data_IF_211879822579
#
_entry.id   IF_211879822579
#
_cell.length_a   1.000
_cell.length_b   1.000
_cell.length_c   1.000
_cell.angle_alpha   90.00
_cell.angle_beta   90.00
_cell.angle_gamma   90.00
#
_symmetry.space_group_name_H-M   'P 1'
#
loop_
_entity.id
_entity.type
_entity.pdbx_description
1 polymer ?
#
# COMPACT_ATOMS: atom_id res chain seq x y z
N UNK A 1 -5.30 -12.91 21.94
CA UNK A 1 -4.08 -12.28 21.07
C UNK A 1 -3.73 -11.06 21.21
N UNK A 2 -2.94 -10.09 21.73
CA UNK A 2 -3.49 -8.80 21.50
C UNK A 2 -3.13 -8.26 20.04
N UNK A 3 -3.85 -7.00 19.67
CA UNK A 3 -3.89 -5.99 18.68
C UNK A 3 -2.03 -6.04 18.28
N UNK A 4 -1.83 -6.28 16.88
CA UNK A 4 -0.05 -6.60 16.40
C UNK A 4 0.54 -5.00 16.56
N UNK A 5 0.88 -4.23 16.95
CA UNK A 5 1.78 -3.38 16.79
C UNK A 5 2.19 -2.90 15.70
N UNK A 6 1.85 -2.71 14.48
CA UNK A 6 1.99 -2.67 13.29
C UNK A 6 2.71 -1.21 13.26
N UNK A 7 2.86 -0.14 13.73
CA UNK A 7 3.74 1.12 13.55
C UNK A 7 4.74 0.84 14.62
N UNK A 8 5.22 0.02 15.35
CA UNK A 8 6.65 -0.10 15.77
C UNK A 8 7.44 -1.44 15.08
N UNK A 9 6.47 -2.35 14.19
CA UNK A 9 6.84 -3.15 12.92
C UNK A 9 7.99 -2.83 12.67
N UNK A 10 9.42 -3.30 12.54
CA UNK A 10 10.55 -3.59 11.72
C UNK A 10 10.72 -4.61 10.84
N UNK A 11 11.29 -4.53 9.29
CA UNK A 11 11.53 -5.46 8.79
C UNK A 11 13.27 -5.66 8.08
N UNK A 12 13.81 -6.53 9.05
CA UNK A 12 14.59 -7.24 8.73
C UNK A 12 15.56 -7.02 7.00
N UNK A 13 16.73 -6.21 7.04
CA UNK A 13 17.07 -6.97 5.63
C UNK A 13 17.42 -8.22 5.75
N UNK A 14 16.91 -9.02 4.54
CA UNK A 14 17.64 -10.18 4.13
C UNK A 14 18.06 -10.57 2.58
N UNK A 15 19.31 -11.08 2.57
CA UNK A 15 20.16 -11.61 1.73
C UNK A 15 19.59 -12.10 0.42
N UNK A 16 19.02 -12.21 -0.31
CA UNK A 16 18.11 -12.68 -1.43
C UNK A 16 19.01 -13.57 -2.48
N UNK A 17 19.31 -14.76 -2.66
CA UNK A 17 19.63 -15.43 -3.55
C UNK A 17 20.06 -15.38 -4.97
N UNK A 18 19.47 -14.42 -5.14
CA UNK A 18 19.18 -13.84 -6.37
C UNK A 18 20.77 -12.59 -6.54
N UNK A 19 20.84 -11.99 -5.28
CA UNK A 19 22.19 -11.90 -5.58
C UNK A 19 23.37 -12.10 -5.64
N UNK A 20 23.20 -13.49 -5.02
CA UNK A 20 24.35 -14.18 -5.55
C UNK A 20 24.51 -15.14 -6.88
N UNK A 21 23.77 -15.18 -7.62
CA UNK A 21 23.08 -15.66 -8.90
C UNK A 21 24.28 -15.66 -10.19
N UNK A 22 24.89 -16.76 -10.38
CA UNK A 22 25.96 -16.54 -11.57
C UNK A 22 25.42 -16.08 -12.70
N UNK A 23 23.83 -16.30 -13.12
CA UNK A 23 22.86 -15.65 -14.21
C UNK A 23 22.29 -14.52 -13.68
N UNK A 24 21.65 -13.82 -13.96
CA UNK A 24 20.91 -12.50 -14.07
C UNK A 24 19.62 -13.22 -13.37
N UNK A 25 19.10 -12.72 -12.26
CA UNK A 25 17.76 -13.37 -12.04
C UNK A 25 16.68 -13.14 -12.37
N UNK A 26 15.40 -13.42 -13.46
CA UNK A 26 14.43 -13.25 -13.77
C UNK A 26 13.07 -13.86 -13.51
N UNK A 27 12.40 -12.49 -13.02
CA UNK A 27 11.08 -12.67 -12.65
C UNK A 27 9.64 -12.50 -13.48
N UNK A 28 8.46 -12.79 -13.08
CA UNK A 28 7.13 -12.85 -14.29
C UNK A 28 7.08 -11.19 -13.86
N UNK A 29 6.81 -11.05 -12.59
CA UNK A 29 6.30 -9.54 -11.95
C UNK A 29 7.17 -9.04 -10.94
N UNK A 30 7.36 -7.60 -11.26
CA UNK A 30 8.24 -6.91 -10.26
C UNK A 30 7.57 -5.68 -9.61
N UNK A 31 7.09 -5.74 -8.10
CA UNK A 31 6.35 -4.42 -8.05
C UNK A 31 7.20 -4.03 -6.96
N UNK A 32 7.16 -2.62 -7.32
CA UNK A 32 8.03 -1.74 -6.12
C UNK A 32 7.19 -0.56 -5.95
N UNK A 33 7.67 -1.15 -4.22
CA UNK A 33 6.66 -0.26 -3.12
C UNK A 33 5.84 -1.45 -2.51
N UNK A 34 5.98 -1.81 -1.02
CA UNK A 34 4.73 -2.23 -0.10
C UNK A 34 3.81 -1.65 0.30
N UNK A 35 3.81 -0.61 0.02
CA UNK A 35 2.35 0.49 0.09
C UNK A 35 0.80 -0.74 0.30
N UNK A 36 -0.40 0.44 0.04
CA UNK A 36 -0.98 -0.39 -0.30
C UNK A 36 -1.79 -0.63 -1.52
N UNK A 37 -1.31 -0.06 -2.35
CA UNK A 37 -1.28 -0.16 -3.70
C UNK A 37 -0.82 -1.45 -3.67
N UNK A 38 0.70 -1.39 -3.62
CA UNK A 38 1.47 -2.25 -4.45
C UNK A 38 1.20 -3.98 -3.75
N UNK A 39 0.94 -4.19 -2.31
CA UNK A 39 0.54 -4.92 -1.75
C UNK A 39 -0.49 -5.31 -2.33
N UNK A 40 -1.63 -5.00 -2.54
CA UNK A 40 -2.94 -5.37 -3.03
C UNK A 40 -2.69 -5.63 -4.52
N UNK A 41 -1.85 -5.26 -5.34
CA UNK A 41 -1.56 -5.68 -6.57
C UNK A 41 -0.81 -6.87 -6.86
N UNK A 42 0.24 -7.11 -5.81
CA UNK A 42 0.64 -8.23 -5.67
C UNK A 42 -0.06 -9.70 -5.21
N UNK A 43 -0.78 -9.48 -4.33
CA UNK A 43 -1.97 -10.43 -3.64
C UNK A 43 -2.97 -10.68 -4.96
N UNK A 44 -3.85 -9.73 -5.48
CA UNK A 44 -4.25 -9.97 -6.49
C UNK A 44 -3.39 -11.25 -8.21
N UNK A 45 -2.62 -10.84 -8.10
CA UNK A 45 -2.03 -11.33 -9.33
C UNK A 45 -1.39 -12.56 -8.71
N UNK A 46 -0.58 -12.61 -7.28
CA UNK A 46 -0.18 -13.82 -6.71
C UNK A 46 -1.54 -14.84 -6.94
N UNK A 47 -3.15 -14.44 -6.67
CA UNK A 47 -4.13 -15.53 -6.43
C UNK A 47 -4.21 -16.01 -8.04
N UNK A 48 -3.74 -15.12 -8.89
CA UNK A 48 -4.14 -15.85 -10.38
C UNK A 48 -2.76 -16.41 -10.67
N UNK A 49 -2.10 -16.92 -10.01
CA UNK A 49 -1.15 -18.17 -10.18
C UNK A 49 0.48 -17.07 -10.44
N UNK A 50 0.49 -16.02 -10.38
CA UNK A 50 1.42 -15.16 -10.95
C UNK A 50 2.48 -14.81 -10.15
N UNK A 51 3.82 -15.32 -10.35
CA UNK A 51 4.95 -15.30 -9.41
C UNK A 51 5.56 -13.66 -9.46
N UNK A 52 5.43 -12.93 -8.14
CA UNK A 52 5.75 -11.30 -8.15
C UNK A 52 6.42 -11.23 -6.73
N UNK A 53 7.73 -10.68 -7.43
CA UNK A 53 8.45 -9.87 -6.29
C UNK A 53 8.56 -8.54 -6.07
N UNK A 54 8.06 -7.95 -4.47
CA UNK A 54 7.83 -6.86 -4.09
C UNK A 54 8.81 -6.27 -3.52
N UNK A 55 9.60 -5.59 -4.24
CA UNK A 55 10.63 -4.33 -3.57
C UNK A 55 10.21 -3.34 -2.74
N UNK A 56 10.68 -2.83 -2.29
CA UNK A 56 10.88 -1.93 -0.64
C UNK A 56 12.18 -1.55 -0.35
N UNK A 57 12.05 0.32 -0.59
CA UNK A 57 12.94 -0.02 0.09
C UNK A 57 13.44 0.81 1.31
N UNK A 58 11.95 1.22 2.34
CA UNK A 58 11.92 1.40 4.00
C UNK A 58 11.82 -0.18 4.44
N UNK A 59 12.27 0.12 5.97
CA UNK A 59 12.33 -1.40 6.96
C UNK A 59 11.13 -0.90 8.02
N UNK A 60 9.96 -0.28 7.48
CA UNK A 60 9.09 0.00 8.04
C UNK A 60 7.20 -0.09 7.14
N UNK A 61 6.42 -0.36 8.03
CA UNK A 61 5.32 0.45 7.35
C UNK A 61 4.99 1.57 7.86
N UNK A 62 3.75 2.87 7.14
CA UNK A 62 3.45 4.02 7.37
C UNK A 62 3.24 4.38 8.61
N UNK A 63 4.17 5.26 8.70
CA UNK A 63 4.35 6.03 9.91
C UNK A 63 3.42 7.85 9.91
N UNK A 64 2.87 8.26 11.01
CA UNK A 64 2.39 9.34 11.09
C UNK A 64 0.58 9.35 10.00
N UNK A 65 -0.20 10.12 10.28
CA UNK A 65 -1.09 10.71 10.32
C UNK A 65 -1.24 10.62 8.67
N UNK A 66 -1.86 9.23 7.87
CA UNK A 66 -1.48 9.42 6.02
C UNK A 66 -3.15 9.21 5.67
N UNK A 67 -3.45 8.34 4.70
CA UNK A 67 -4.84 7.33 4.38
C UNK A 67 -5.50 7.50 6.23
N UNK A 68 -6.63 7.39 6.48
CA UNK A 68 -7.49 7.65 7.40
C UNK A 68 -8.74 6.96 6.61
N UNK A 69 -9.52 7.58 5.41
CA UNK A 69 -10.67 6.72 5.31
C UNK A 69 -10.96 5.85 3.66
N UNK A 70 -11.52 4.97 3.63
CA UNK A 70 -11.31 3.93 3.08
C UNK A 70 -12.78 3.42 2.67
N UNK A 71 -12.65 3.42 1.43
CA UNK A 71 -14.25 3.69 0.87
C UNK A 71 -14.75 2.51 0.68
N UNK A 72 -16.26 1.79 0.58
CA UNK A 72 -17.08 0.78 0.14
C UNK A 72 -15.82 -0.33 -1.01
N UNK A 73 -16.06 0.46 -1.89
CA UNK A 73 -15.23 -0.55 -3.09
C UNK A 73 -13.86 -1.29 -3.26
N UNK A 74 -12.82 -0.29 -2.22
CA UNK A 74 -11.85 -0.29 -2.04
C UNK A 74 -12.01 -2.40 -0.99
N UNK A 75 -12.82 -1.56 0.06
CA UNK A 75 -13.39 -2.95 1.15
C UNK A 75 -13.90 -4.49 -0.10
N UNK A 76 -14.45 -4.03 -1.04
CA UNK A 76 -14.90 -5.36 -1.51
C UNK A 76 -13.65 -5.70 -2.37
N UNK A 77 -12.89 -4.65 -2.90
CA UNK A 77 -11.57 -5.19 -3.90
C UNK A 77 -10.72 -6.30 -2.53
N UNK A 78 -10.77 -5.41 -1.29
CA UNK A 78 -9.51 -6.37 0.00
C UNK A 78 -10.67 -7.71 0.29
N UNK A 79 -12.04 -7.76 0.20
CA UNK A 79 -12.57 -8.65 0.66
C UNK A 79 -12.25 -10.01 -0.22
N UNK A 80 -12.07 -9.51 -2.12
CA UNK A 80 -11.71 -11.33 -2.61
C UNK A 80 -10.03 -10.99 -2.17
N UNK A 81 -9.36 -10.09 -1.58
CA UNK A 81 -7.55 -10.20 -1.14
C UNK A 81 -7.89 -10.70 -0.03
N UNK A 82 -8.84 -11.17 0.85
CA UNK A 82 -8.97 -12.21 2.31
C UNK A 82 -8.98 -10.98 3.36
N UNK A 83 -8.70 -9.54 3.30
CA UNK A 83 -8.26 -9.06 4.85
C UNK A 83 -9.72 -7.78 4.56
N UNK A 84 -10.69 -7.41 3.68
CA UNK A 84 -11.67 -6.54 3.99
C UNK A 84 -12.04 -6.52 5.28
N UNK A 85 -12.92 -8.29 5.80
CA UNK A 85 -13.83 -8.08 7.18
C UNK A 85 -12.54 -7.59 8.07
N UNK A 86 -11.66 -7.93 8.32
CA UNK A 86 -10.40 -7.78 9.43
C UNK A 86 -10.63 -6.01 9.32
N UNK A 87 -10.16 -5.66 8.07
CA UNK A 87 -10.32 -3.54 7.93
C UNK A 87 -11.49 -2.92 8.65
N UNK A 88 -12.80 -3.95 8.42
CA UNK A 88 -14.18 -3.57 9.10
C UNK A 88 -14.50 -3.04 10.62
N UNK A 89 -14.09 -4.77 11.17
CA UNK A 89 -13.76 -5.44 12.26
C UNK A 89 -13.05 -4.32 13.33
N UNK A 90 -12.08 -3.03 12.86
CA UNK A 90 -10.78 -2.84 13.20
C UNK A 90 -11.11 -1.51 12.87
N UNK A 91 -12.23 -1.09 12.35
CA UNK A 91 -11.76 0.50 11.71
C UNK A 91 -13.12 1.12 12.19
N UNK A 92 -13.68 1.90 12.03
CA UNK A 92 -14.72 2.98 12.64
C UNK A 92 -15.80 3.14 11.48
N UNK A 93 -16.99 2.46 11.12
CA UNK A 93 -17.57 2.28 9.94
C UNK A 93 -18.56 3.43 9.92
N UNK A 94 -18.70 4.30 8.91
CA UNK A 94 -20.18 5.35 8.58
C UNK A 94 -20.71 5.11 7.42
N UNK A 95 -21.74 5.94 7.03
CA UNK A 95 -22.40 5.77 6.07
C UNK A 95 -23.14 7.33 5.58
N UNK A 96 -23.23 8.01 7.12
CA UNK A 96 -23.66 9.17 7.11
C UNK A 96 -22.34 10.36 6.97
N UNK A 97 -22.97 11.35 6.24
CA UNK A 97 -21.93 12.71 6.11
C UNK A 97 -22.62 13.62 6.77
N UNK A 98 -22.20 14.75 7.64
CA UNK A 98 -23.06 15.93 7.65
C UNK A 98 -22.03 16.94 7.66
N UNK A 99 -23.06 17.84 7.35
CA UNK A 99 -21.90 19.64 7.56
C UNK A 99 -22.62 20.32 8.37
N UNK A 100 -21.81 20.88 9.13
CA UNK A 100 -22.01 22.02 9.92
C UNK A 100 -21.70 23.43 9.50
N UNK A 101 -22.40 24.34 9.81
CA UNK A 101 -21.97 25.94 10.39
C UNK A 101 -22.21 26.16 11.28
N UNK A 102 -20.68 26.44 11.64
CA UNK A 102 -20.53 26.44 13.78
C UNK A 102 -21.38 25.00 14.29
N UNK A 103 -22.54 25.23 15.05
CA UNK A 103 -23.42 24.25 15.79
C UNK A 103 -24.47 24.07 15.12
N UNK A 104 -24.62 24.46 13.99
CA UNK A 104 -25.81 24.50 13.24
C UNK A 104 -25.62 23.25 12.06
N UNK A 105 -26.64 22.25 12.08
CA UNK A 105 -26.32 20.99 10.97
C UNK A 105 -26.93 21.88 9.64
N UNK A 106 -26.21 21.98 8.67
CA UNK A 106 -27.01 23.00 7.51
C UNK A 106 -26.89 21.59 6.32
N UNK A 107 -26.33 20.47 6.56
CA UNK A 107 -26.92 19.19 5.53
C UNK A 107 -26.01 17.87 5.84
N UNK A 108 -27.08 17.12 5.21
CA UNK A 108 -26.91 15.86 6.00
C UNK A 108 -27.19 14.85 4.59
N UNK A 109 -26.58 13.85 4.69
CA UNK A 109 -26.73 13.10 3.40
C UNK A 109 -25.79 11.15 3.67
N UNK A 110 -26.93 10.66 3.64
CA UNK A 110 -26.46 9.15 3.40
C UNK A 110 -26.24 8.36 2.03
N UNK A 111 -24.62 8.45 2.16
CA UNK A 111 -24.22 7.69 1.01
C UNK A 111 -24.75 6.02 0.87
N UNK A 112 -25.35 5.16 1.31
CA UNK A 112 -25.74 4.04 1.16
C UNK A 112 -27.30 4.06 1.62
N UNK A 113 -28.15 4.66 1.41
CA UNK A 113 -29.49 4.59 1.25
C UNK A 113 -30.10 3.50 1.19
N UNK A 114 -29.91 2.70 0.36
CA UNK A 114 -30.17 1.77 0.13
C UNK A 114 -30.07 0.43 1.15
N UNK A 115 -30.65 -0.76 1.16
CA UNK A 115 -30.49 -1.91 1.74
C UNK A 115 -29.68 -3.23 1.24
N UNK A 116 -28.98 -3.87 1.52
CA UNK A 116 -28.62 -5.14 1.06
C UNK A 116 -27.29 -4.77 1.06
N UNK A 117 -26.50 -3.92 1.10
CA UNK A 117 -24.66 -3.36 0.94
C UNK A 117 -24.33 -4.44 2.25
N UNK A 118 -23.27 -5.04 1.83
CA UNK A 118 -22.16 -6.40 2.53
C UNK A 118 -21.15 -5.34 3.31
N UNK A 119 -21.01 -4.21 2.76
CA UNK A 119 -19.45 -3.13 3.14
C UNK A 119 -20.31 -1.47 3.41
N UNK A 120 -19.89 -0.93 4.63
CA UNK A 120 -20.65 -0.06 4.63
C UNK A 120 -20.01 0.90 3.59
N UNK A 121 -20.26 2.72 4.08
CA UNK A 121 -19.91 3.32 2.39
C UNK A 121 -18.37 3.64 2.62
N UNK A 122 -18.17 4.07 4.20
CA UNK A 122 -16.25 4.33 4.44
C UNK A 122 -16.32 3.34 5.63
N UNK A 123 -15.30 3.03 5.82
CA UNK A 123 -14.15 3.24 7.28
C UNK A 123 -13.29 4.56 7.51
N UNK A 124 -13.23 4.53 8.83
CA UNK A 124 -11.89 4.93 9.82
C UNK A 124 -11.03 4.47 9.90
N UNK A 125 -9.59 3.92 9.35
CA UNK A 125 -9.14 2.90 9.81
C UNK A 125 -7.35 3.79 9.22
N UNK A 126 -6.29 3.38 10.43
CA UNK A 126 -5.30 4.28 10.31
C UNK A 126 -4.23 3.31 9.39
N UNK A 127 -3.77 4.29 7.61
CA UNK A 127 -2.92 3.02 6.77
C UNK A 127 -2.13 2.48 7.34
N UNK A 128 -1.23 2.19 8.51
CA UNK A 128 -0.51 1.17 8.95
C UNK A 128 -1.08 -0.36 9.41
N UNK A 129 -2.65 -0.09 9.78
CA UNK A 129 -3.26 -1.35 9.95
C UNK A 129 -3.75 -2.08 8.96
N UNK A 130 -3.86 -1.22 8.03
CA UNK A 130 -4.37 -1.63 6.43
C UNK A 130 -2.95 -2.37 5.92
N UNK A 131 -1.72 -1.72 5.95
CA UNK A 131 -0.64 -2.14 5.11
C UNK A 131 -0.18 -3.30 5.75
N UNK A 132 -0.82 -3.02 7.45
CA UNK A 132 -0.23 -4.56 8.24
C UNK A 132 -1.12 -5.49 8.02
N UNK A 133 -2.39 -5.62 7.89
CA UNK A 133 -3.08 -6.44 7.02
C UNK A 133 -2.80 -6.92 5.59
N UNK A 134 -2.65 -6.39 4.54
CA UNK A 134 -2.09 -6.50 3.71
C UNK A 134 -1.28 -7.34 3.46
N UNK A 135 0.02 -7.07 4.86
CA UNK A 135 1.38 -7.50 4.44
C UNK A 135 0.98 -9.23 5.35
N UNK A 136 0.40 -9.04 5.91
CA UNK A 136 0.93 -10.16 6.45
C UNK A 136 -0.07 -11.29 5.62
N UNK A 137 -1.22 -11.01 5.17
CA UNK A 137 -1.63 -11.65 3.60
C UNK A 137 -0.81 -11.58 2.90
N UNK A 138 -0.03 -11.39 2.33
CA UNK A 138 1.18 -11.73 1.62
C UNK A 138 2.10 -12.32 1.67
N UNK A 139 2.02 -12.44 3.23
CA UNK A 139 3.21 -13.18 3.63
C UNK A 139 2.95 -14.71 3.64
N UNK A 140 1.63 -14.97 3.57
CA UNK A 140 0.75 -15.97 3.36
C UNK A 140 0.89 -16.77 1.72
N UNK A 141 1.23 -16.22 0.78
CA UNK A 141 0.76 -16.18 -0.58
C UNK A 141 1.74 -16.78 -1.02
N UNK A 142 2.70 -18.06 -0.97
CA UNK A 142 3.49 -18.74 -1.85
C UNK A 142 4.15 -17.91 -2.90
N UNK A 143 3.40 -17.34 -4.15
CA UNK A 143 3.52 -17.00 -4.94
C UNK A 143 4.32 -15.29 -5.05
N UNK A 144 4.13 -14.90 -3.72
CA UNK A 144 4.88 -13.41 -3.60
C UNK A 144 6.24 -14.04 -2.51
N UNK A 145 7.50 -12.92 -3.04
CA UNK A 145 8.76 -12.87 -2.78
C UNK A 145 8.47 -11.30 -1.87
N UNK A 146 8.92 -11.11 -1.01
CA UNK A 146 8.99 -10.13 0.01
C UNK A 146 10.04 -9.35 0.13
N UNK A 147 10.70 -8.16 -0.06
CA UNK A 147 11.74 -8.01 0.23
C UNK A 147 12.44 -6.42 0.24
N UNK A 148 12.84 -6.01 1.68
CA UNK A 148 12.86 -5.14 2.53
C UNK A 148 13.84 -4.42 2.04
N UNK A 149 14.35 -3.04 2.22
CA UNK A 149 15.30 -2.30 2.06
C UNK A 149 16.18 -2.56 0.55
N UNK A 150 15.33 -3.14 -0.22
CA UNK A 150 15.93 -3.03 -1.34
C UNK A 150 14.98 -2.08 -2.18
N UNK A 151 16.34 -1.16 -2.94
CA UNK A 151 16.14 -0.01 -3.58
C UNK A 151 16.46 -0.26 -4.68
N UNK A 152 14.99 0.44 -5.50
CA UNK A 152 15.53 0.38 -7.17
C UNK A 152 15.89 1.37 -7.64
N UNK A 153 17.28 1.82 -7.98
CA UNK A 153 18.24 2.98 -8.25
C UNK A 153 18.38 3.14 -9.95
N UNK A 154 18.14 1.89 -11.01
CA UNK A 154 18.41 2.46 -12.21
C UNK A 154 16.81 1.15 -13.17
N UNK A 155 16.55 1.96 -13.98
CA UNK A 155 15.23 1.18 -14.72
C UNK A 155 15.91 1.21 -15.98
N UNK A 156 16.13 -0.58 -16.73
CA UNK A 156 16.42 -0.16 -18.19
C UNK A 156 15.40 -1.00 -18.99
N UNK A 157 14.42 -0.42 -19.90
CA UNK A 157 13.61 -1.06 -20.72
C UNK A 157 14.12 -1.99 -21.80
N UNK A 158 14.08 -3.05 -22.46
CA UNK A 158 14.29 -3.52 -23.62
C UNK A 158 12.99 -4.52 -23.88
N UNK A 159 12.98 -5.30 -25.58
CA UNK A 159 12.20 -6.05 -25.90
C UNK A 159 11.65 -7.07 -24.90
N UNK A 160 12.66 -7.88 -24.44
CA UNK A 160 12.44 -8.90 -23.75
C UNK A 160 11.88 -8.47 -22.24
N UNK A 161 11.83 -7.23 -21.52
CA UNK A 161 11.71 -7.37 -20.27
C UNK A 161 12.33 -5.64 -19.91
N UNK A 162 12.23 -5.86 -18.63
CA UNK A 162 12.52 -4.39 -17.66
C UNK A 162 13.96 -5.38 -16.99
N UNK A 163 15.00 -4.60 -16.89
CA UNK A 163 16.12 -4.77 -16.06
C UNK A 163 16.34 -3.50 -14.95
N UNK A 164 16.24 -3.72 -13.91
CA UNK A 164 16.49 -3.33 -12.56
C UNK A 164 17.66 -3.36 -11.82
N UNK A 165 18.31 -2.44 -11.23
CA UNK A 165 19.69 -1.70 -10.31
C UNK A 165 18.87 -2.01 -8.86
N UNK A 166 19.24 -2.78 -7.88
CA UNK A 166 18.57 -2.43 -6.88
C UNK A 166 19.74 -2.88 -5.79
N UNK A 167 19.53 -0.99 -5.19
CA UNK A 167 20.49 -1.37 -4.17
C UNK A 167 20.16 -1.61 -2.65
N UNK A 168 20.75 -2.30 -2.38
CA UNK A 168 20.75 -3.28 -0.96
C UNK A 168 22.14 -2.67 0.06
N UNK A 169 21.69 -3.30 1.63
CA UNK A 169 23.35 -3.19 2.37
C UNK A 169 24.33 -3.78 1.67
N UNK A 170 24.24 -4.99 1.13
CA UNK A 170 25.26 -5.36 1.15
C UNK A 170 25.93 -5.23 -0.80
N UNK A 171 24.83 -4.17 -1.09
CA UNK A 171 25.51 -3.66 -2.40
C UNK A 171 24.69 -3.48 -3.19
N UNK A 172 24.95 -3.12 -4.60
CA UNK A 172 23.99 -3.04 -5.59
C UNK A 172 23.65 -4.37 -6.67
N UNK A 173 22.53 -4.72 -6.71
CA UNK A 173 22.69 -6.03 -7.72
C UNK A 173 21.70 -6.09 -9.03
N UNK A 174 21.58 -6.49 -10.11
CA UNK A 174 20.37 -6.65 -10.98
C UNK A 174 19.39 -7.69 -10.82
N UNK A 175 18.37 -7.27 -11.56
CA UNK A 175 17.25 -8.04 -11.18
C UNK A 175 16.62 -8.04 -12.88
N UNK A 176 15.79 -9.01 -13.79
CA UNK A 176 15.11 -8.60 -14.52
C UNK A 176 14.11 -9.17 -14.41
N UNK A 177 12.83 -8.33 -15.01
CA UNK A 177 11.74 -8.67 -14.86
C UNK A 177 11.18 -8.44 -16.23
N UNK A 178 9.86 -9.70 -16.26
CA UNK A 178 9.14 -9.61 -17.97
C UNK A 178 8.36 -8.01 -18.06
N UNK A 179 7.84 -7.87 -16.58
CA UNK A 179 6.75 -6.52 -16.35
C UNK A 179 7.26 -5.99 -15.06
N UNK A 180 7.64 -4.56 -14.88
CA UNK A 180 7.69 -3.91 -14.19
C UNK A 180 6.49 -3.06 -13.50
N UNK A 181 6.30 -3.05 -12.06
CA UNK A 181 4.82 -1.81 -11.61
C UNK A 181 5.72 -0.67 -10.91
N UNK A 182 5.62 0.17 -11.07
CA UNK A 182 5.63 1.09 -9.90
C UNK A 182 4.81 1.39 -8.93
N UNK A 183 4.43 0.95 -7.93
CA UNK A 183 3.88 1.65 -6.80
C UNK A 183 4.55 2.15 -5.67
N UNK A 184 5.17 3.15 -6.21
CA UNK A 184 6.47 3.69 -5.17
C UNK A 184 5.81 5.06 -4.74
N UNK A 185 4.61 5.18 -5.15
CA UNK A 185 3.72 6.45 -4.09
C UNK A 185 3.89 7.80 -5.35
N UNK A 186 3.50 9.07 -4.58
CA UNK A 186 3.83 10.26 -5.06
C UNK A 186 4.70 10.79 -5.90
N UNK A 187 6.13 10.43 -5.22
CA UNK A 187 7.13 10.82 -5.69
C UNK A 187 7.99 9.55 -6.11
N UNK A 188 7.34 8.91 -6.21
CA UNK A 188 8.28 7.65 -7.57
C UNK A 188 8.99 7.93 -8.25
N UNK A 189 10.33 7.38 -7.44
CA UNK A 189 11.73 7.22 -8.63
C UNK A 189 11.67 6.74 -9.68
N UNK A 190 10.85 5.44 -9.51
CA UNK A 190 10.90 4.71 -10.75
C UNK A 190 10.40 5.39 -12.47
N UNK A 191 8.96 6.41 -11.46
CA UNK A 191 8.43 7.30 -12.75
C UNK A 191 9.43 8.55 -13.45
N UNK A 192 10.10 8.71 -12.14
CA UNK A 192 11.61 9.55 -13.26
C UNK A 192 12.47 8.73 -13.96
N UNK A 193 13.11 7.98 -13.27
CA UNK A 193 13.86 6.90 -13.94
C UNK A 193 13.24 6.48 -15.51
N UNK A 194 11.82 6.03 -15.82
CA UNK A 194 11.56 5.69 -17.30
C UNK A 194 10.83 7.03 -18.01
N UNK A 195 11.70 8.40 -17.00
CA UNK A 195 11.26 9.79 -18.01
C UNK A 195 10.11 10.23 -18.11
N UNK A 196 8.80 9.39 -17.15
CA UNK A 196 7.66 10.38 -16.99
C UNK A 196 7.43 11.51 -15.78
N UNK A 197 6.67 12.26 -16.43
CA UNK A 197 6.44 13.34 -14.96
C UNK A 197 4.63 13.49 -14.79
N UNK A 198 4.77 13.53 -13.41
CA UNK A 198 3.30 13.78 -13.50
C UNK A 198 2.80 15.25 -13.68
N UNK A 199 2.12 15.61 -14.46
CA UNK A 199 1.69 17.00 -14.41
C UNK A 199 -0.07 17.47 -14.17
N UNK A 200 0.29 18.49 -13.42
CA UNK A 200 -1.02 18.70 -12.46
C UNK A 200 -1.11 20.28 -11.81
N UNK A 201 -2.28 20.47 -11.39
CA UNK A 201 -2.45 21.66 -10.70
C UNK A 201 -1.54 21.56 -9.11
N UNK A 202 -0.66 22.65 -8.52
CA UNK A 202 -0.66 22.55 -7.44
C UNK A 202 -1.19 23.44 -6.57
N UNK A 203 -2.32 23.08 -5.70
CA UNK A 203 -2.97 23.78 -4.72
C UNK A 203 -2.28 24.23 -3.43
N UNK A 204 -2.25 25.87 -3.31
CA UNK A 204 -1.09 25.70 -2.19
C UNK A 204 -1.73 25.89 -0.32
N UNK A 205 -2.91 25.38 -0.71
CA UNK A 205 -3.50 25.26 0.63
C UNK A 205 -2.76 24.03 1.56
N UNK A 206 -2.51 24.48 2.84
CA UNK A 206 -1.35 23.95 3.65
C UNK A 206 -2.84 23.48 4.95
N UNK A 207 -2.88 22.05 5.13
CA UNK A 207 -3.76 20.95 6.17
C UNK A 207 -2.29 20.41 6.97
N UNK A 208 -2.78 20.95 8.37
CA UNK A 208 -2.09 20.22 9.34
C UNK A 208 -2.95 19.07 9.88
N UNK A 209 -2.58 17.77 9.75
CA UNK A 209 -3.25 16.78 10.58
C UNK A 209 -2.92 15.94 11.34
N UNK A 210 -3.46 15.88 12.44
CA UNK A 210 -2.66 15.37 13.90
C UNK A 210 -3.97 14.26 14.29
N UNK A 211 -3.67 13.56 14.86
CA UNK A 211 -4.11 11.68 15.49
C UNK A 211 -4.27 12.48 17.15
N UNK A 212 -5.11 12.63 17.39
CA UNK A 212 -5.10 13.33 19.32
C UNK A 212 -5.84 12.32 19.99
N UNK A 213 -5.92 11.93 21.02
CA UNK A 213 -6.19 11.59 22.02
C UNK A 213 -6.98 12.68 22.87
N UNK A 214 -8.19 12.95 23.18
CA UNK A 214 -8.23 14.17 24.03
C UNK A 214 -10.04 13.21 24.59
N UNK A 215 -10.05 14.37 25.60
CA UNK A 215 -11.72 13.82 26.19
C UNK A 215 -12.44 15.55 26.34
N UNK A 216 -13.36 14.71 25.95
CA UNK A 216 -14.00 16.43 24.95
C UNK A 216 -15.61 16.02 25.62
N UNK A 217 -16.67 17.00 25.71
CA UNK A 217 -17.89 16.96 25.97
C UNK A 217 -19.09 16.94 24.77
N UNK A 218 -18.21 16.97 23.21
CA UNK A 218 -18.83 16.83 22.26
C UNK A 218 -18.08 15.61 21.56
N UNK A 219 -19.15 14.92 20.23
CA UNK A 219 -18.56 14.47 19.44
C UNK A 219 -17.78 15.36 18.48
#
# INVERSE_FOLDING_TARGET
>A
MGDIDFQAMEFAYEKHADQAASALARHPVVVVGAGPVGLSTALDLARQGVRVVVLDDDFRLSTGSRAICFSKRTLEIWDRLGVGQRMIDKGVSWNVGKVFFREQEVWRFDLLPEPGHRRPAFINLQQYYAEGYLYEQARQEPNIDLRWKNKVVAVTQADDGVTLSVETPDGSYPLHADWLIACDGARSPVRKLIGQESHGRIFRDRFLIADVKMKADFP
#
